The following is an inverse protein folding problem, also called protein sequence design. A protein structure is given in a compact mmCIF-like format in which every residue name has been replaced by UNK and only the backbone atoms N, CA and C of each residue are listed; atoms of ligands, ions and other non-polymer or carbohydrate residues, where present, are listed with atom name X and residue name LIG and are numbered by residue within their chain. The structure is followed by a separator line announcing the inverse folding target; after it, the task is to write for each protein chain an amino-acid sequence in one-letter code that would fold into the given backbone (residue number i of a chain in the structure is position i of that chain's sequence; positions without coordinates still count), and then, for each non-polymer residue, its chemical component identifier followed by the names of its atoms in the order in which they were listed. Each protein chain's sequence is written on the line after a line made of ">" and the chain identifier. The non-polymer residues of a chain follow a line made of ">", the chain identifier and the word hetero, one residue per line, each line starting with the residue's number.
data_IF_908829075973
#
_entry.id   IF_908829075973
#
_cell.length_a   1.000
_cell.length_b   1.000
_cell.length_c   1.000
_cell.angle_alpha   90.00
_cell.angle_beta   90.00
_cell.angle_gamma   90.00
#
_symmetry.space_group_name_H-M   'P 1'
#
loop_
_entity.id
_entity.type
_entity.pdbx_description
1 polymer ?
#
# COMPACT_ATOMS: atom_id res chain seq x y z
N UNK A 1 -1.80 -14.63 -10.73
CA UNK A 1 -0.82 -15.42 -10.74
C UNK A 1 0.45 -14.69 -9.58
N UNK A 2 0.81 -15.15 -9.23
CA UNK A 2 2.26 -14.99 -8.52
C UNK A 2 3.43 -14.89 -9.00
N UNK A 3 4.60 -13.78 -9.25
CA UNK A 3 5.73 -14.49 -10.12
C UNK A 3 6.77 -15.48 -9.36
N UNK A 4 6.48 -16.19 -8.17
CA UNK A 4 6.78 -17.16 -7.36
C UNK A 4 6.20 -18.31 -7.82
N UNK A 5 5.12 -18.37 -8.30
CA UNK A 5 4.70 -19.68 -9.27
C UNK A 5 5.11 -19.86 -10.71
N UNK A 6 6.10 -18.58 -10.80
CA UNK A 6 6.48 -18.78 -12.13
C UNK A 6 8.22 -19.15 -12.73
N UNK A 7 9.12 -19.76 -13.46
CA UNK A 7 10.31 -19.50 -13.55
C UNK A 7 10.71 -18.81 -14.56
N UNK A 8 12.33 -18.37 -15.29
CA UNK A 8 12.11 -16.77 -15.50
C UNK A 8 11.90 -17.06 -17.05
N UNK A 9 11.88 -18.42 -17.66
CA UNK A 9 11.30 -18.98 -19.28
C UNK A 9 9.78 -18.52 -19.49
N UNK A 10 8.46 -18.52 -18.63
CA UNK A 10 7.72 -18.78 -18.27
C UNK A 10 7.33 -16.90 -18.45
N UNK A 11 7.96 -16.21 -17.75
CA UNK A 11 8.16 -15.01 -17.85
C UNK A 11 8.93 -14.62 -19.26
N UNK A 12 9.49 -14.92 -19.65
CA UNK A 12 9.98 -14.74 -21.22
C UNK A 12 9.33 -14.81 -22.28
N UNK A 13 8.07 -16.08 -21.91
CA UNK A 13 7.14 -16.20 -22.88
C UNK A 13 5.78 -15.16 -22.54
N UNK A 14 5.62 -14.55 -21.15
CA UNK A 14 4.36 -13.98 -20.83
C UNK A 14 4.51 -12.80 -21.26
N UNK A 15 6.01 -12.03 -21.47
CA UNK A 15 5.81 -10.30 -21.56
C UNK A 15 6.01 -10.55 -23.14
N UNK A 16 6.23 -11.74 -23.83
CA UNK A 16 5.81 -11.28 -25.55
C UNK A 16 4.14 -11.60 -25.51
N UNK A 17 3.16 -11.94 -24.91
CA UNK A 17 1.95 -11.89 -25.21
C UNK A 17 1.20 -10.92 -24.17
N UNK A 18 1.58 -10.55 -23.13
CA UNK A 18 1.33 -9.22 -22.31
C UNK A 18 2.29 -8.96 -21.36
N UNK A 19 2.37 -7.60 -21.47
CA UNK A 19 3.96 -6.69 -20.53
C UNK A 19 3.52 -6.40 -19.47
N UNK A 20 1.89 -6.39 -18.72
CA UNK A 20 1.53 -6.03 -17.55
C UNK A 20 2.20 -6.75 -16.42
N UNK A 21 2.29 -6.28 -15.65
CA UNK A 21 2.77 -6.81 -13.90
C UNK A 21 2.26 -5.44 -12.84
N UNK A 22 1.93 -6.00 -11.54
CA UNK A 22 1.38 -5.75 -10.65
C UNK A 22 2.85 -6.09 -9.29
N UNK A 23 3.08 -4.50 -8.94
CA UNK A 23 3.84 -4.52 -7.65
C UNK A 23 3.33 -4.23 -6.30
N UNK A 24 3.02 -4.67 -5.69
CA UNK A 24 2.67 -4.60 -4.29
C UNK A 24 3.85 -3.60 -3.65
N UNK A 25 3.41 -2.25 -2.92
CA UNK A 25 4.36 -1.61 -1.95
C UNK A 25 3.94 -1.14 -0.62
N UNK A 26 4.18 -1.85 0.38
CA UNK A 26 4.21 -1.97 1.72
C UNK A 26 4.98 -0.84 2.67
N UNK A 27 4.85 -1.06 4.11
CA UNK A 27 5.65 -0.21 5.24
C UNK A 27 5.93 -1.91 6.29
N UNK A 28 6.83 -1.38 6.90
CA UNK A 28 6.47 -1.76 8.53
C UNK A 28 6.78 -0.78 9.20
N UNK A 29 5.54 -0.21 10.20
CA UNK A 29 5.52 0.96 11.21
C UNK A 29 4.34 0.48 11.85
N UNK A 30 4.21 1.52 12.79
CA UNK A 30 3.40 1.78 13.95
C UNK A 30 2.18 1.50 13.40
N UNK A 31 1.20 0.58 14.18
CA UNK A 31 -0.45 0.88 13.75
C UNK A 31 -0.76 0.63 14.68
N UNK A 32 -0.93 1.38 15.99
CA UNK A 32 -1.56 1.02 17.10
C UNK A 32 -1.67 0.04 17.73
N UNK A 33 -2.66 -0.95 17.60
CA UNK A 33 -2.51 -2.27 18.38
C UNK A 33 -2.53 -3.12 17.59
N UNK A 34 -2.68 -2.84 16.05
CA UNK A 34 -2.31 -3.43 15.05
C UNK A 34 -1.04 -4.23 14.79
N UNK A 35 -0.50 -5.47 13.67
CA UNK A 35 0.53 -5.83 13.22
C UNK A 35 1.01 -4.72 12.82
N UNK A 36 2.81 -4.85 12.93
CA UNK A 36 3.43 -3.46 12.45
C UNK A 36 3.76 -4.06 10.72
N UNK A 37 3.02 -4.75 10.27
CA UNK A 37 3.37 -5.17 9.00
C UNK A 37 1.52 -4.95 8.20
N UNK A 38 0.69 -3.82 8.52
CA UNK A 38 -0.28 -3.74 8.12
C UNK A 38 -0.09 -3.53 6.76
N UNK A 39 0.58 -2.30 6.10
CA UNK A 39 0.90 -2.21 4.87
C UNK A 39 1.04 -2.98 3.90
N UNK A 40 1.95 -3.90 4.31
CA UNK A 40 2.79 -4.78 3.25
C UNK A 40 1.49 -6.09 3.10
N UNK A 41 0.97 -6.95 4.68
CA UNK A 41 -0.01 -7.51 4.54
C UNK A 41 -1.44 -6.83 3.46
N UNK A 42 -1.80 -5.85 3.43
CA UNK A 42 -2.65 -5.06 2.80
C UNK A 42 -2.91 -4.83 1.12
N UNK A 43 -1.57 -4.67 0.62
CA UNK A 43 -1.01 -4.28 -0.32
C UNK A 43 -0.93 -5.46 -1.08
N UNK A 44 -0.26 -6.96 -0.53
CA UNK A 44 -0.14 -7.85 -1.45
C UNK A 44 -1.17 -8.63 -1.68
N UNK A 45 -1.98 -8.51 -0.45
CA UNK A 45 -3.28 -9.55 -0.21
C UNK A 45 -4.45 -8.41 -1.65
N UNK A 46 -4.31 -6.83 -1.55
CA UNK A 46 -5.66 -6.81 -2.41
C UNK A 46 -4.92 -7.11 -3.79
N UNK A 47 -3.42 -6.90 -3.94
CA UNK A 47 -2.92 -7.22 -5.63
C UNK A 47 -3.15 -8.46 -6.22
N UNK A 48 -2.92 -9.38 -5.11
CA UNK A 48 -2.83 -10.80 -5.52
C UNK A 48 -4.40 -11.53 -5.85
N UNK A 49 -5.32 -11.03 -4.66
CA UNK A 49 -6.91 -11.10 -5.61
C UNK A 49 -7.44 -10.66 -6.01
N UNK A 50 -7.05 -9.16 -7.15
CA UNK A 50 -7.43 -8.17 -7.84
C UNK A 50 -6.62 -9.07 -9.21
N UNK A 51 -5.68 -9.52 -8.67
CA UNK A 51 -5.03 -10.14 -10.14
C UNK A 51 -5.29 -11.56 -10.44
N UNK A 52 -6.08 -12.23 -9.73
CA UNK A 52 -6.69 -13.72 -9.47
C UNK A 52 -7.15 -14.32 -11.36
N UNK A 53 -7.63 -13.43 -11.86
CA UNK A 53 -8.47 -13.49 -12.88
C UNK A 53 -8.06 -13.43 -14.25
N UNK A 54 -6.88 -12.84 -13.88
CA UNK A 54 -6.36 -11.46 -14.88
C UNK A 54 -5.15 -12.23 -15.92
N UNK A 55 -4.54 -13.04 -15.17
CA UNK A 55 -2.91 -13.67 -15.50
C UNK A 55 -2.02 -13.00 -15.68
N UNK A 56 -2.24 -11.52 -14.99
CA UNK A 56 -0.88 -10.56 -14.80
C UNK A 56 -0.21 -10.99 -13.69
N UNK A 57 1.17 -11.19 -13.54
CA UNK A 57 1.83 -11.50 -12.86
C UNK A 57 2.05 -10.75 -11.65
N UNK A 58 1.99 -10.92 -10.11
CA UNK A 58 2.08 -9.96 -9.13
C UNK A 58 3.44 -10.35 -8.52
N UNK A 59 4.35 -9.23 -8.44
CA UNK A 59 5.55 -9.49 -7.50
C UNK A 59 5.38 -9.47 -6.28
N UNK A 60 6.45 -9.99 -5.54
CA UNK A 60 6.60 -10.36 -4.13
C UNK A 60 6.81 -8.27 -3.58
N UNK A 61 5.82 -8.21 -2.41
CA UNK A 61 5.78 -6.77 -2.08
C UNK A 61 6.85 -6.54 -1.20
N UNK A 62 7.44 -5.10 -1.59
CA UNK A 62 8.48 -4.38 -1.44
C UNK A 62 8.00 -4.08 0.21
N UNK A 63 8.60 -4.50 1.65
CA UNK A 63 8.33 -4.45 2.26
C UNK A 63 8.50 -3.31 3.39
N UNK A 64 9.86 -2.62 2.82
CA UNK A 64 9.87 -1.06 3.73
C UNK A 64 9.60 0.01 3.39
N UNK A 65 9.14 0.91 3.46
CA UNK A 65 9.07 2.30 2.51
C UNK A 65 9.29 3.36 3.51
N UNK A 66 8.48 4.12 3.64
CA UNK A 66 8.73 5.46 3.74
C UNK A 66 8.23 6.04 4.97
N UNK A 67 8.75 5.36 6.16
CA UNK A 67 8.31 5.34 7.51
C UNK A 67 8.78 6.36 8.45
N UNK A 68 9.28 7.77 7.63
CA UNK A 68 10.51 8.50 8.63
C UNK A 68 9.82 9.11 9.90
N UNK A 69 8.69 9.51 9.61
CA UNK A 69 7.92 10.03 10.95
C UNK A 69 7.27 9.13 12.26
N UNK A 70 7.46 8.10 12.31
CA UNK A 70 7.05 6.99 12.91
C UNK A 70 8.09 6.20 13.61
N UNK A 71 9.82 6.89 13.25
CA UNK A 71 11.36 6.16 13.06
C UNK A 71 11.67 5.57 15.35
N UNK A 72 10.72 6.52 15.93
CA UNK A 72 10.38 6.81 17.30
C UNK A 72 9.55 5.49 17.64
N UNK A 73 8.82 5.09 17.23
CA UNK A 73 7.75 4.19 17.66
C UNK A 73 8.80 2.47 17.34
N UNK A 74 8.76 1.75 18.44
CA UNK A 74 9.69 0.88 18.39
C UNK A 74 8.95 -0.45 17.19
N UNK A 75 9.67 -1.03 16.48
CA UNK A 75 9.22 -1.54 15.13
C UNK A 75 9.46 -1.15 13.93
N UNK A 76 9.24 0.61 14.18
CA UNK A 76 8.94 0.90 13.20
C UNK A 76 10.60 1.12 11.74
N UNK A 77 10.69 0.14 10.74
CA UNK A 77 11.79 0.48 9.89
C UNK A 77 11.41 1.21 8.56
N UNK A 78 12.21 2.40 8.56
CA UNK A 78 12.22 3.15 7.07
C UNK A 78 13.42 3.64 6.17
N UNK A 79 13.02 3.01 5.11
CA UNK A 79 14.05 3.52 4.42
C UNK A 79 14.07 4.83 4.24
N UNK A 80 15.54 5.77 4.27
CA UNK A 80 15.44 6.87 3.41
C UNK A 80 14.82 7.06 2.14
N UNK A 81 14.35 8.61 2.06
CA UNK A 81 13.86 9.21 0.71
C UNK A 81 14.74 8.68 -0.11
N UNK A 82 16.45 8.86 -0.42
CA UNK A 82 16.57 8.39 -1.49
C UNK A 82 17.28 6.59 -1.71
N UNK A 83 17.22 5.91 -0.55
CA UNK A 83 17.17 4.97 -0.69
C UNK A 83 16.47 4.49 -1.30
N UNK A 84 14.67 4.52 -1.11
CA UNK A 84 13.73 4.19 -1.42
C UNK A 84 13.05 4.46 -2.61
N UNK A 85 13.82 5.68 -3.15
CA UNK A 85 14.16 6.12 -4.84
C UNK A 85 15.32 5.01 -5.43
N UNK A 86 16.02 4.55 -4.66
CA UNK A 86 16.87 4.03 -5.81
C UNK A 86 16.69 2.19 -5.45
N UNK A 87 15.66 1.91 -4.28
CA UNK A 87 14.96 0.33 -4.41
C UNK A 87 14.03 0.21 -5.68
N UNK A 88 13.04 2.04 -5.54
CA UNK A 88 12.05 1.17 -6.85
C UNK A 88 12.55 1.71 -7.88
N UNK A 89 13.49 2.80 -8.12
CA UNK A 89 14.15 3.03 -9.77
C UNK A 89 14.51 1.36 -10.43
N UNK A 90 15.63 0.60 -9.10
CA UNK A 90 16.11 -0.85 -10.01
C UNK A 90 14.88 -1.96 -9.84
N UNK A 91 13.89 -1.48 -9.17
CA UNK A 91 12.63 -2.32 -9.12
C UNK A 91 12.34 -2.16 -10.86
N UNK A 92 11.73 -1.04 -10.89
CA UNK A 92 11.30 -0.81 -12.32
C UNK A 92 12.44 -0.85 -13.01
N UNK A 93 13.08 -0.41 -13.21
CA UNK A 93 14.72 -0.96 -14.36
C UNK A 93 14.77 -2.67 -14.28
N UNK A 94 14.59 -3.27 -13.75
CA UNK A 94 14.68 -4.32 -13.78
C UNK A 94 13.05 -5.05 -14.40
N UNK A 95 11.62 -5.04 -14.50
CA UNK A 95 10.85 -5.36 -14.60
C UNK A 95 10.63 -4.77 -16.25
N UNK A 96 10.95 -4.02 -15.83
CA UNK A 96 11.75 -2.90 -17.64
C UNK A 96 12.15 -4.01 -18.61
N UNK A 97 13.58 -3.73 -18.06
CA UNK A 97 14.65 -4.81 -18.79
C UNK A 97 14.06 -6.25 -18.78
N UNK A 98 13.14 -6.86 -17.97
CA UNK A 98 12.80 -8.07 -18.44
C UNK A 98 11.45 -8.23 -19.53
N UNK A 99 11.42 -7.12 -19.91
CA UNK A 99 9.96 -6.88 -21.37
C UNK A 99 8.45 -6.23 -20.56
N UNK A 100 8.41 -6.38 -19.32
CA UNK A 100 7.29 -5.57 -18.68
C UNK A 100 7.00 -3.76 -19.29
N UNK A 101 5.98 -3.08 -19.89
CA UNK A 101 5.85 -2.24 -19.79
C UNK A 101 4.39 -1.23 -19.17
N UNK A 102 3.84 -2.69 -18.60
CA UNK A 102 2.37 -1.52 -18.15
C UNK A 102 3.07 -2.14 -16.42
N UNK A 103 2.88 -1.28 -16.14
CA UNK A 103 3.26 -1.36 -14.50
C UNK A 103 2.47 -0.83 -13.61
N UNK A 104 1.79 -1.54 -12.48
CA UNK A 104 0.85 -0.96 -11.89
C UNK A 104 1.25 -1.00 -10.28
N UNK A 105 1.59 0.02 -9.24
CA UNK A 105 2.38 0.01 -8.22
C UNK A 105 0.64 -0.36 -7.39
N UNK A 106 0.85 -0.82 -6.83
CA UNK A 106 -0.06 -1.12 -5.52
C UNK A 106 0.05 -0.82 -3.71
N UNK A 107 0.08 0.49 -4.09
CA UNK A 107 0.79 1.14 -2.51
C UNK A 107 -0.26 0.62 -1.22
N UNK A 108 0.36 0.71 -0.48
CA UNK A 108 -0.59 0.25 1.00
C UNK A 108 0.02 1.28 2.21
N UNK A 109 0.67 2.25 1.40
CA UNK A 109 1.40 3.17 2.58
C UNK A 109 1.40 4.68 1.96
N UNK A 110 0.80 5.69 2.62
CA UNK A 110 0.54 7.00 2.28
C UNK A 110 1.91 7.48 2.29
N UNK A 111 3.04 7.47 3.57
CA UNK A 111 4.65 7.73 3.32
C UNK A 111 5.35 7.58 2.12
N UNK A 112 4.93 6.39 1.06
CA UNK A 112 5.43 6.04 -0.22
C UNK A 112 5.12 7.24 -1.56
N UNK A 113 4.13 8.00 -1.08
CA UNK A 113 3.35 9.02 -2.41
C UNK A 113 4.34 9.42 -3.00
N UNK A 114 5.58 10.20 -2.17
CA UNK A 114 6.95 10.70 -3.05
C UNK A 114 7.61 9.73 -4.21
N UNK A 115 6.99 9.03 -4.13
CA UNK A 115 8.01 8.17 -5.55
C UNK A 115 7.31 8.54 -6.60
N UNK A 116 6.01 8.71 -6.73
CA UNK A 116 5.52 9.43 -7.69
C UNK A 116 5.79 10.52 -8.75
N UNK A 117 6.86 11.30 -8.43
CA UNK A 117 7.57 12.54 -9.02
C UNK A 117 9.08 11.86 -9.54
N UNK A 118 9.28 10.75 -8.61
CA UNK A 118 10.41 9.83 -9.55
C UNK A 118 9.79 9.30 -10.82
N UNK A 119 8.58 8.55 -10.74
CA UNK A 119 8.00 7.53 -11.58
C UNK A 119 7.86 8.11 -12.78
N UNK A 120 7.47 9.55 -12.88
CA UNK A 120 7.29 10.49 -13.70
C UNK A 120 8.49 11.06 -14.50
N UNK A 121 9.15 11.08 -13.82
CA UNK A 121 10.76 11.21 -14.73
C UNK A 121 11.55 10.06 -14.89
N UNK A 122 11.44 8.80 -14.49
CA UNK A 122 11.89 7.91 -15.06
C UNK A 122 11.01 7.59 -16.11
N UNK A 123 9.50 7.44 -16.85
CA UNK A 123 8.93 7.73 -17.61
C UNK A 123 9.50 8.52 -19.20
N UNK A 124 10.06 9.70 -18.46
CA UNK A 124 10.49 10.44 -19.59
C UNK A 124 11.84 9.87 -20.31
N UNK A 125 12.18 9.20 -19.98
CA UNK A 125 13.51 8.40 -19.59
C UNK A 125 13.09 6.74 -20.61
N UNK A 126 11.55 6.23 -20.88
CA UNK A 126 11.60 5.71 -21.29
C UNK A 126 9.70 5.35 -21.84
N UNK A 127 10.02 6.08 -22.85
CA UNK A 127 8.41 6.35 -23.49
C UNK A 127 7.54 5.29 -24.28
N UNK A 128 8.09 4.16 -23.98
CA UNK A 128 7.62 2.72 -24.55
C UNK A 128 6.37 1.75 -23.01
N UNK A 129 6.54 2.91 -21.88
CA UNK A 129 6.05 2.27 -20.61
C UNK A 129 5.43 3.12 -19.86
N UNK A 130 4.43 2.45 -19.66
CA UNK A 130 3.09 3.06 -18.70
C UNK A 130 3.11 2.88 -17.32
N UNK A 131 3.20 3.81 -16.68
CA UNK A 131 3.43 3.24 -14.98
C UNK A 131 1.81 3.80 -14.36
N UNK A 132 0.95 3.28 -13.59
CA UNK A 132 -0.04 3.42 -12.58
C UNK A 132 0.50 3.33 -11.09
N UNK A 133 0.09 4.29 -10.18
CA UNK A 133 0.37 3.99 -8.69
C UNK A 133 -0.83 4.30 -8.51
N UNK A 134 -1.66 3.48 -7.63
CA UNK A 134 -3.22 3.30 -6.94
C UNK A 134 -2.46 2.74 -5.29
N UNK A 135 -2.92 4.07 -4.58
CA UNK A 135 -2.96 3.53 -3.08
C UNK A 135 -4.37 2.84 -2.55
N UNK A 136 -4.50 1.58 -2.73
CA UNK A 136 -5.68 1.08 -2.77
C UNK A 136 -6.94 1.47 -1.69
N UNK A 137 -6.06 1.89 -0.55
CA UNK A 137 -7.24 2.23 0.54
C UNK A 137 -8.37 3.80 0.26
N UNK A 138 -7.45 4.65 -0.84
CA UNK A 138 -8.19 5.55 -1.75
C UNK A 138 -8.55 5.80 -2.44
N UNK A 139 -8.56 4.96 -3.38
CA UNK A 139 -9.18 4.97 -4.22
C UNK A 139 -10.66 5.32 -4.61
N UNK A 140 -10.96 5.81 -5.61
CA UNK A 140 -12.37 6.16 -5.24
C UNK A 140 -13.35 5.53 -4.64
N UNK A 141 -13.95 4.50 -5.57
CA UNK A 141 -14.63 3.36 -5.11
C UNK A 141 -14.33 3.10 -3.26
N UNK A 142 -13.30 2.74 -3.10
CA UNK A 142 -12.59 2.32 -1.99
C UNK A 142 -13.37 3.84 -0.90
N UNK A 143 -12.60 4.70 -0.91
CA UNK A 143 -13.18 5.81 -0.08
C UNK A 143 -14.95 6.25 -0.20
N UNK A 144 -15.29 6.16 -1.45
CA UNK A 144 -16.68 6.73 -1.11
C UNK A 144 -17.49 4.97 -0.24
N UNK A 145 -16.98 4.34 -0.11
CA UNK A 145 -17.36 3.20 0.82
C UNK A 145 -17.15 3.40 2.53
N UNK A 146 -15.89 3.79 2.33
CA UNK A 146 -15.14 4.20 3.77
C UNK A 146 -16.20 5.58 4.19
N UNK A 147 -16.34 6.11 3.18
CA UNK A 147 -17.26 7.47 3.80
C UNK A 147 -18.67 6.99 4.45
N UNK A 148 -19.19 6.32 3.37
CA UNK A 148 -20.67 5.54 3.58
C UNK A 148 -20.63 5.03 5.00
N UNK A 149 -19.63 4.09 5.32
CA UNK A 149 -19.55 3.48 6.58
C UNK A 149 -18.81 4.43 7.88
N UNK A 150 -17.87 5.19 7.90
CA UNK A 150 -17.81 5.84 8.92
C UNK A 150 -16.64 7.21 8.20
N UNK A 151 -16.81 8.45 8.16
CA UNK A 151 -15.67 9.28 7.83
C UNK A 151 -15.23 9.13 8.65
N UNK A 152 -14.73 9.09 10.11
CA UNK A 152 -13.95 9.44 10.93
C UNK A 152 -12.51 7.89 10.73
N UNK A 153 -12.34 7.43 9.21
CA UNK A 153 -10.96 6.65 8.85
C UNK A 153 -9.92 7.47 9.14
N UNK A 154 -9.06 6.78 9.27
CA UNK A 154 -7.74 7.40 9.19
C UNK A 154 -6.03 6.41 9.58
N UNK A 155 -5.17 7.23 9.69
CA UNK A 155 -4.19 5.71 10.03
C UNK A 155 -4.46 4.60 11.82
N UNK A 156 -3.88 3.92 11.67
CA UNK A 156 -4.02 2.61 12.70
C UNK A 156 -5.59 2.74 13.14
N UNK A 157 -6.25 3.11 12.47
CA UNK A 157 -7.83 3.18 13.07
C UNK A 157 -8.32 2.13 12.59
N UNK A 158 -10.12 1.60 12.09
CA UNK A 158 -10.62 0.66 12.28
C UNK A 158 -10.73 0.58 10.54
N UNK A 159 -9.96 2.00 8.98
CA UNK A 159 -10.15 1.32 8.19
C UNK A 159 -8.85 0.45 7.74
N UNK A 160 -8.21 -0.09 8.86
CA UNK A 160 -6.70 -0.38 8.72
C UNK A 160 -6.73 -2.06 9.10
N UNK A 161 -7.68 -2.09 10.08
CA UNK A 161 -8.25 -3.18 11.35
C UNK A 161 -9.04 -4.31 10.15
N UNK A 162 -8.66 -4.84 9.32
CA UNK A 162 -8.64 -5.99 8.76
C UNK A 162 -8.51 -7.06 9.52
N UNK A 163 -9.23 -8.78 9.34
CA UNK A 163 -9.07 -9.69 10.07
C UNK A 163 -7.38 -9.95 9.93
N UNK A 164 -7.02 -10.14 9.16
CA UNK A 164 -5.65 -10.62 8.89
C UNK A 164 -4.51 -9.33 9.07
N UNK A 165 -5.02 -8.12 9.60
CA UNK A 165 -3.89 -7.42 10.51
C UNK A 165 -3.78 -7.30 12.14
N UNK A 166 -4.97 -8.14 12.71
CA UNK A 166 -5.55 -7.89 13.48
C UNK A 166 -4.25 -8.98 14.65
N UNK A 167 -4.03 -8.86 15.59
CA UNK A 167 -3.04 -10.01 16.85
C UNK A 167 -3.93 -10.44 17.44
N UNK A 168 -4.07 -11.81 17.60
CA UNK A 168 -4.61 -12.39 18.04
C UNK A 168 -4.76 -12.47 19.88
N UNK A 169 -3.86 -11.96 20.50
CA UNK A 169 -3.67 -11.45 21.64
C UNK A 169 -3.99 -10.00 22.29
N UNK A 170 -4.37 -9.48 21.20
CA UNK A 170 -4.74 -7.72 21.44
C UNK A 170 -6.02 -7.63 21.37
N UNK A 171 -6.63 -6.94 22.01
CA UNK A 171 -7.78 -6.52 22.51
C UNK A 171 -7.62 -5.15 21.44
N UNK A 172 -8.98 -4.60 20.98
CA UNK A 172 -9.01 -3.16 20.64
C UNK A 172 -9.84 -2.60 21.35
N UNK A 173 -9.46 -1.37 21.76
CA UNK A 173 -10.27 -0.32 22.53
C UNK A 173 -11.48 0.32 21.83
N UNK A 174 -12.14 -0.17 22.87
CA UNK A 174 -14.08 -0.02 22.48
C UNK A 174 -14.38 1.76 22.22
N UNK A 175 -13.35 2.61 22.48
CA UNK A 175 -13.78 4.07 22.56
C UNK A 175 -13.03 4.66 21.37
N UNK A 176 -13.50 5.83 20.43
CA UNK A 176 -13.13 6.38 19.85
C UNK A 176 -11.84 7.63 19.56
N UNK A 177 -10.96 7.76 18.51
CA UNK A 177 -10.24 8.85 19.20
C UNK A 177 -10.16 9.71 18.82
N UNK A 178 -10.11 10.90 19.37
CA UNK A 178 -10.29 12.09 19.03
C UNK A 178 -9.15 12.51 17.65
N UNK A 179 -9.67 13.35 16.75
CA UNK A 179 -8.95 13.91 15.88
C UNK A 179 -7.51 14.42 16.01
N UNK A 180 -6.32 14.16 15.62
CA UNK A 180 -5.09 14.49 15.75
C UNK A 180 -4.96 16.13 15.03
N UNK A 181 -4.19 16.67 15.24
CA UNK A 181 -3.78 18.33 14.99
C UNK A 181 -2.65 17.85 13.90
N UNK A 182 -2.92 17.68 12.90
CA UNK A 182 -1.90 17.65 11.40
C UNK A 182 -1.56 18.41 11.22
N UNK A 183 -1.54 19.31 11.34
CA UNK A 183 -0.71 20.77 10.94
C UNK A 183 0.68 21.13 12.00
N UNK A 184 -0.09 20.67 13.37
CA UNK A 184 1.19 20.25 14.82
C UNK A 184 2.11 19.50 14.35
N UNK A 185 1.31 17.91 13.62
CA UNK A 185 2.04 17.11 13.26
C UNK A 185 3.36 16.74 12.18
N UNK A 186 2.62 17.91 11.29
CA UNK A 186 4.07 18.08 10.41
C UNK A 186 4.99 18.48 10.35
N UNK A 187 5.53 19.57 11.87
CA UNK A 187 6.05 20.57 12.25
C UNK A 187 7.21 19.89 13.04
N UNK A 188 7.08 18.95 13.55
CA UNK A 188 7.64 18.27 14.93
C UNK A 188 8.67 16.65 14.25
N UNK A 189 9.14 16.09 14.79
CA UNK A 189 10.53 15.07 14.48
C UNK A 189 9.46 14.16 15.26
N UNK A 190 10.28 12.56 14.84
CA UNK A 190 9.58 11.25 15.16
C UNK A 190 8.75 11.09 16.89
N UNK A 191 10.04 12.16 17.46
CA UNK A 191 10.08 11.34 19.05
C UNK A 191 8.88 12.64 19.41
N UNK A 192 8.50 13.67 19.12
CA UNK A 192 7.44 14.47 19.48
C UNK A 192 6.16 13.85 18.69
N UNK A 193 5.98 13.51 17.79
CA UNK A 193 4.91 12.66 16.90
C UNK A 193 4.36 11.62 17.96
N UNK A 194 5.68 10.66 18.28
CA UNK A 194 5.24 9.70 19.31
C UNK A 194 4.39 10.52 20.39
N UNK A 195 5.49 11.44 21.27
CA UNK A 195 4.51 11.97 22.02
C UNK A 195 3.40 12.68 22.07
N UNK A 196 2.83 13.35 21.12
CA UNK A 196 1.37 13.60 20.48
C UNK A 196 0.54 12.60 20.07
N UNK A 197 1.12 11.59 20.00
CA UNK A 197 -0.11 10.75 19.49
C UNK A 197 -0.51 9.41 20.39
N UNK A 198 0.82 9.19 21.25
CA UNK A 198 0.70 8.46 22.04
C UNK A 198 0.25 6.84 21.46
N UNK A 199 -0.77 6.55 21.50
CA UNK A 199 -0.68 5.41 20.51
C UNK A 199 -0.92 5.08 19.21
N UNK A 200 -0.35 5.87 18.79
CA UNK A 200 0.01 6.08 17.51
C UNK A 200 -1.39 6.25 16.17
N UNK A 201 -2.35 5.99 16.66
CA UNK A 201 -3.78 6.21 16.00
C UNK A 201 -3.76 7.43 15.65
N UNK A 202 -4.65 8.29 14.28
CA UNK A 202 -4.36 9.67 13.73
C UNK A 202 -5.88 9.90 14.56
N UNK A 203 -7.11 8.97 14.18
CA UNK A 203 -8.56 9.23 15.02
C UNK A 203 -8.97 7.86 14.76
N UNK A 204 -10.71 8.30 15.21
CA UNK A 204 -11.71 7.29 15.09
C UNK A 204 -11.64 5.98 15.86
N UNK A 205 -12.68 4.99 15.84
CA UNK A 205 -12.60 3.74 16.03
C UNK A 205 -11.41 2.94 15.66
N UNK A 206 -11.27 2.07 16.81
CA UNK A 206 -10.03 1.29 16.45
C UNK A 206 -10.41 -0.08 15.20
N UNK A 207 -11.32 -0.66 15.34
CA UNK A 207 -12.54 -1.61 15.62
C UNK A 207 -13.90 -1.19 14.31
N UNK A 208 -14.24 -2.24 13.49
CA UNK A 208 -14.99 -1.98 13.04
C UNK A 208 -15.82 -3.74 13.03
N UNK A 209 -16.94 -3.91 12.93
CA UNK A 209 -17.22 -5.57 12.54
C UNK A 209 -16.81 -5.99 11.27
N UNK A 210 -16.70 -6.96 11.02
CA UNK A 210 -15.99 -7.57 9.69
C UNK A 210 -16.83 -7.48 8.44
N UNK A 211 -18.62 -7.32 8.73
CA UNK A 211 -18.78 -7.09 7.59
C UNK A 211 -18.33 -5.53 6.81
N UNK A 212 -18.34 -4.84 7.83
CA UNK A 212 -17.51 -3.22 7.13
C UNK A 212 -16.52 -3.56 6.36
N UNK A 213 -15.95 -4.25 7.40
CA UNK A 213 -14.13 -4.23 6.69
C UNK A 213 -14.38 -5.08 5.14
N UNK A 214 -14.80 -6.56 5.41
CA UNK A 214 -14.90 -7.24 4.28
C UNK A 214 -16.15 -6.13 3.00
N UNK A 215 -16.78 -5.29 2.88
CA UNK A 215 -17.27 -4.25 2.08
C UNK A 215 -16.28 -3.44 1.75
N UNK A 216 -15.50 -2.55 2.31
CA UNK A 216 -14.54 -1.68 1.94
C UNK A 216 -13.53 -2.85 0.83
N UNK A 217 -12.75 -3.98 1.11
CA UNK A 217 -12.30 -5.31 1.12
C UNK A 217 -12.74 -5.28 -0.46
N UNK A 218 -13.94 -5.93 -0.52
CA UNK A 218 -14.56 -6.12 -1.92
C UNK A 218 -14.74 -4.96 -2.81
N UNK A 219 -14.66 -3.59 -2.77
CA UNK A 219 -14.11 -2.54 -3.31
C UNK A 219 -12.99 -2.34 -3.74
N UNK A 220 -12.14 -2.58 -2.80
CA UNK A 220 -10.70 -2.66 -2.89
C UNK A 220 -10.20 -3.85 -4.59
N UNK A 221 -10.56 -4.89 -4.08
CA UNK A 221 -10.07 -5.90 -5.28
C UNK A 221 -11.04 -5.32 -6.24
N UNK A 222 -12.00 -5.08 -6.00
CA UNK A 222 -12.88 -4.83 -7.53
C UNK A 222 -12.02 -3.43 -8.20
N UNK A 223 -11.59 -2.49 -7.46
CA UNK A 223 -11.23 -1.03 -8.03
C UNK A 223 -9.72 -1.85 -8.95
N UNK A 224 -9.15 -2.09 -7.65
CA UNK A 224 -7.73 -2.32 -8.03
C UNK A 224 -7.67 -3.69 -9.54
N UNK A 225 -8.57 -4.67 -9.35
CA UNK A 225 -8.89 -5.13 -11.02
C UNK A 225 -9.27 -4.39 -12.02
N UNK A 226 -10.18 -3.69 -11.64
CA UNK A 226 -10.21 -2.30 -13.26
C UNK A 226 -8.97 -1.72 -13.41
N UNK A 227 -8.43 -1.26 -12.41
CA UNK A 227 -6.61 -1.13 -13.05
C UNK A 227 -5.55 -1.51 -13.29
N UNK A 228 -5.83 -2.74 -13.18
CA UNK A 228 -5.02 -3.97 -13.47
C UNK A 228 -5.91 -4.27 -15.65
N UNK A 229 -6.83 -4.28 -15.52
CA UNK A 229 -7.69 -4.49 -16.38
C UNK A 229 -7.89 -3.76 -17.76
N UNK A 230 -7.83 -2.30 -17.19
CA UNK A 230 -8.16 -1.31 -18.45
C UNK A 230 -7.04 0.21 -18.29
N UNK A 231 -7.19 0.93 -19.62
CA UNK A 231 -6.63 2.53 -19.53
C UNK A 231 -4.92 1.85 -19.17
N UNK A 232 -4.58 1.33 -19.95
CA UNK A 232 -3.07 1.11 -20.25
C UNK A 232 -2.67 2.07 -21.86
N UNK A 233 -3.52 2.22 -22.46
CA UNK A 233 -3.31 3.47 -23.77
C UNK A 233 -2.47 4.50 -23.95
#
# INVERSE_FOLDING_TARGET
>A
MRISDMNWMQVEERVKVDDRCVIPLGSVEQHAYLSLAVDMILAERVAVEAAASSGVPVFPVVPYGLASGFTDFPGTVSLSLTTYIGVIGDVLNSVYRAGFRRILFVNGHGGNTPITAYISEWLNAHSDATVKFHDWWRGPRVWDKVQEIDPAASHASWMENFPWTRLAEVEMPAMSKPRVDFARLARVDATRKRQLLGDGNYHGLYQRPDTDMLAIWDEAIAETRTLIETDWD
#
